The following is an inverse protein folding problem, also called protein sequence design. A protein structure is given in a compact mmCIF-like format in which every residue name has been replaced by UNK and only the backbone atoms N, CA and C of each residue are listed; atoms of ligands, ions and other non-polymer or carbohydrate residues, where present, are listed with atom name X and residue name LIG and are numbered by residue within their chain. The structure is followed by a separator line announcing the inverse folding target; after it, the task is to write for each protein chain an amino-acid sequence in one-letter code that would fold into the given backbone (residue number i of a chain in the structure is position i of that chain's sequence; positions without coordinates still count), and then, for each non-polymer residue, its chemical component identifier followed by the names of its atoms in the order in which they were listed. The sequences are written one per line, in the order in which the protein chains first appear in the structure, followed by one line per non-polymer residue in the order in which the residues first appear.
data_IF_026901807372
#
_entry.id   IF_026901807372
#
_cell.length_a   1.000
_cell.length_b   1.000
_cell.length_c   1.000
_cell.angle_alpha   90.00
_cell.angle_beta   90.00
_cell.angle_gamma   90.00
#
_symmetry.space_group_name_H-M   'P 1'
#
loop_
_entity.id
_entity.type
_entity.pdbx_description
1 polymer ?
#
# COMPACT_ATOMS: atom_id res chain seq x y z
N UNK A 1 41.25 13.11 -30.16
CA UNK A 1 41.50 12.54 -28.61
C UNK A 1 40.35 11.65 -28.86
N UNK A 2 41.36 10.37 -28.34
CA UNK A 2 40.87 9.05 -27.68
C UNK A 2 40.64 9.03 -26.30
N UNK A 3 39.54 8.59 -25.71
CA UNK A 3 39.08 7.96 -24.44
C UNK A 3 38.82 7.11 -24.60
N UNK A 4 39.45 5.74 -23.58
CA UNK A 4 39.38 4.25 -23.59
C UNK A 4 37.92 3.82 -23.40
N UNK A 5 37.60 2.63 -23.55
CA UNK A 5 36.63 1.81 -23.88
C UNK A 5 37.41 0.99 -23.11
N UNK A 6 36.75 0.82 -21.79
CA UNK A 6 37.43 -0.72 -21.15
C UNK A 6 36.47 -2.16 -21.58
N UNK A 7 37.06 -2.83 -22.69
CA UNK A 7 36.01 -4.41 -22.76
C UNK A 7 36.54 -5.34 -21.35
N UNK A 8 35.82 -5.67 -20.53
CA UNK A 8 36.02 -7.05 -19.77
C UNK A 8 35.25 -8.55 -20.57
N UNK A 9 36.01 -9.05 -20.96
CA UNK A 9 35.88 -9.70 -21.68
C UNK A 9 35.25 -11.32 -20.17
N UNK A 10 34.62 -12.28 -21.38
CA UNK A 10 33.89 -13.76 -20.18
C UNK A 10 34.95 -14.69 -20.13
N UNK A 11 34.22 -15.63 -18.77
CA UNK A 11 34.52 -16.74 -18.63
C UNK A 11 35.24 -17.22 -17.52
N UNK A 12 34.40 -18.28 -16.72
CA UNK A 12 35.15 -19.77 -16.02
C UNK A 12 34.19 -19.80 -15.12
N UNK A 13 33.57 -20.95 -14.70
CA UNK A 13 33.05 -22.20 -15.06
C UNK A 13 32.68 -23.33 -14.65
N UNK A 14 31.32 -23.98 -14.46
CA UNK A 14 30.66 -24.92 -13.81
C UNK A 14 31.83 -25.38 -12.57
N UNK A 15 30.48 -25.46 -11.77
CA UNK A 15 30.91 -26.94 -10.98
C UNK A 15 29.51 -27.35 -10.15
N UNK A 16 28.57 -28.54 -10.80
CA UNK A 16 27.78 -28.98 -9.56
C UNK A 16 28.42 -29.40 -8.31
N UNK A 17 27.48 -29.39 -7.05
CA UNK A 17 27.14 -30.37 -6.29
C UNK A 17 25.81 -30.12 -5.47
N UNK A 18 24.99 -30.82 -5.39
CA UNK A 18 23.76 -31.00 -4.44
C UNK A 18 24.22 -31.87 -3.33
N UNK A 19 23.80 -31.16 -2.24
CA UNK A 19 24.28 -31.87 -0.85
C UNK A 19 23.45 -31.88 -0.09
N UNK A 20 21.77 -32.48 0.22
CA UNK A 20 21.76 -32.68 2.43
C UNK A 20 20.88 -32.04 2.85
N UNK A 21 19.90 -32.27 3.03
CA UNK A 21 18.72 -32.14 4.26
C UNK A 21 19.40 -31.90 5.38
N UNK A 22 18.75 -30.75 5.98
CA UNK A 22 19.15 -31.06 7.75
C UNK A 22 17.39 -30.46 8.07
N UNK A 23 17.28 -31.23 9.08
CA UNK A 23 16.30 -31.50 9.31
C UNK A 23 16.01 -30.43 10.14
N UNK A 24 15.78 -29.07 10.62
CA UNK A 24 15.31 -28.45 11.86
C UNK A 24 14.04 -28.55 12.48
N UNK A 25 14.07 -29.40 13.43
CA UNK A 25 12.94 -29.33 14.43
C UNK A 25 13.01 -28.07 15.37
N UNK A 26 11.78 -27.48 14.91
CA UNK A 26 11.42 -26.18 15.49
C UNK A 26 11.25 -26.41 16.86
N UNK A 27 11.62 -26.22 17.98
CA UNK A 27 10.86 -26.69 19.40
C UNK A 27 10.33 -25.24 19.47
N UNK A 28 8.85 -24.88 19.70
CA UNK A 28 8.07 -23.97 19.98
C UNK A 28 7.14 -24.53 20.99
N UNK A 29 7.18 -23.77 22.26
CA UNK A 29 5.95 -23.78 23.08
C UNK A 29 5.08 -23.01 23.12
N UNK A 30 3.78 -23.67 23.27
CA UNK A 30 2.55 -24.06 23.50
C UNK A 30 1.77 -22.53 24.34
N UNK A 31 1.42 -21.46 23.46
CA UNK A 31 0.76 -20.64 24.41
C UNK A 31 -0.66 -20.68 25.09
N UNK A 32 -0.77 -20.51 25.92
CA UNK A 32 -2.49 -20.32 27.02
C UNK A 32 -3.54 -20.32 25.60
N UNK A 33 -4.63 -20.08 25.87
CA UNK A 33 -5.43 -19.74 24.75
C UNK A 33 -6.82 -18.43 25.91
N UNK A 34 -6.95 -17.30 25.26
CA UNK A 34 -7.98 -16.59 24.93
C UNK A 34 -8.04 -15.36 24.25
N UNK A 35 -9.05 -15.47 22.74
CA UNK A 35 -9.42 -14.63 22.01
C UNK A 35 -8.43 -13.93 20.97
N UNK A 36 -8.27 -14.86 19.96
CA UNK A 36 -7.89 -13.92 18.66
C UNK A 36 -8.43 -14.12 17.53
N UNK A 37 -9.58 -13.73 17.56
CA UNK A 37 -10.62 -13.58 15.84
C UNK A 37 -9.39 -12.49 15.07
N UNK A 38 -8.02 -13.50 14.87
CA UNK A 38 -6.85 -12.95 13.93
C UNK A 38 -7.01 -13.23 12.35
N UNK A 39 -7.34 -12.49 11.94
CA UNK A 39 -7.78 -12.76 10.62
C UNK A 39 -6.89 -12.89 9.75
N UNK A 40 -6.54 -14.61 9.66
CA UNK A 40 -5.86 -15.03 8.46
C UNK A 40 -4.85 -14.14 7.92
N UNK A 41 -4.03 -13.60 8.55
CA UNK A 41 -2.31 -12.95 7.90
C UNK A 41 -1.59 -11.93 8.43
N UNK A 42 -1.70 -12.02 9.93
CA UNK A 42 -0.49 -12.38 11.02
C UNK A 42 -0.73 -10.49 11.13
N UNK A 43 -1.50 -9.62 11.35
CA UNK A 43 -1.62 -8.21 11.43
C UNK A 43 -2.77 -7.58 11.67
N UNK A 44 -2.87 -6.51 12.53
CA UNK A 44 -3.94 -5.93 13.11
C UNK A 44 -4.39 -5.16 12.01
N UNK A 45 -6.26 -5.17 11.84
CA UNK A 45 -7.06 -4.60 10.79
C UNK A 45 -6.35 -2.91 10.93
N UNK A 46 -6.15 -2.22 9.74
CA UNK A 46 -5.68 -1.13 9.32
C UNK A 46 -7.35 -0.02 8.85
N UNK A 47 -6.84 0.89 9.35
CA UNK A 47 -7.93 2.06 8.93
C UNK A 47 -7.40 3.41 8.57
N UNK A 48 -7.55 3.68 7.64
CA UNK A 48 -7.13 5.18 7.48
C UNK A 48 -7.64 6.39 8.41
N UNK A 49 -7.14 7.45 8.38
CA UNK A 49 -7.04 8.41 9.01
C UNK A 49 -6.19 9.91 8.82
N UNK A 50 -7.05 10.78 8.42
CA UNK A 50 -6.11 12.16 8.08
C UNK A 50 -5.23 12.76 9.45
N UNK A 51 -6.09 12.36 10.71
CA UNK A 51 -5.70 13.11 12.00
C UNK A 51 -5.28 11.76 12.58
N UNK A 52 -3.94 11.43 13.43
CA UNK A 52 -3.68 10.69 14.19
C UNK A 52 -3.44 11.38 15.67
N UNK A 53 -3.62 10.65 16.51
CA UNK A 53 -3.39 10.93 18.27
C UNK A 53 -1.67 11.55 18.14
N UNK A 54 -1.53 12.47 18.83
CA UNK A 54 0.07 12.88 19.05
C UNK A 54 0.71 12.31 19.94
N UNK A 55 0.05 11.26 20.16
CA UNK A 55 0.99 10.99 21.79
C UNK A 55 0.66 9.53 22.46
N UNK A 56 0.86 8.45 22.77
CA UNK A 56 0.05 7.39 23.54
C UNK A 56 -1.09 7.77 24.59
N UNK A 57 -2.01 7.41 24.86
CA UNK A 57 -3.25 8.07 25.49
C UNK A 57 -4.20 8.74 24.75
N UNK A 58 -3.48 9.62 23.93
CA UNK A 58 -4.34 10.83 22.72
C UNK A 58 -5.51 9.63 22.24
N UNK A 59 -6.17 10.66 21.84
CA UNK A 59 -7.70 10.09 21.77
C UNK A 59 -8.23 10.58 20.00
N UNK A 60 -8.46 10.12 19.31
CA UNK A 60 -8.85 10.60 17.91
C UNK A 60 -10.17 9.92 17.84
N UNK A 61 -11.43 10.87 17.11
CA UNK A 61 -12.87 10.35 17.18
C UNK A 61 -13.00 10.14 15.38
N UNK A 62 -12.94 8.64 15.02
CA UNK A 62 -13.65 8.20 13.34
C UNK A 62 -14.52 8.05 13.41
N UNK A 63 -15.06 8.60 12.31
CA UNK A 63 -16.29 8.73 11.38
C UNK A 63 -16.38 8.75 9.92
N UNK A 64 -17.68 8.28 9.55
CA UNK A 64 -18.01 8.07 8.14
C UNK A 64 -17.53 6.62 7.61
N UNK A 65 -16.74 6.34 6.30
CA UNK A 65 -16.97 5.40 6.10
C UNK A 65 -16.13 4.19 6.63
N UNK A 66 -15.04 5.05 7.57
CA UNK A 66 -13.95 4.07 8.16
C UNK A 66 -15.00 3.61 9.57
N UNK A 67 -15.59 4.34 10.25
CA UNK A 67 -16.47 4.02 11.21
C UNK A 67 -17.35 3.04 10.61
N UNK A 68 -17.74 3.08 9.32
CA UNK A 68 -19.35 2.01 8.94
C UNK A 68 -18.37 0.93 8.82
N UNK A 69 -16.81 0.71 8.03
CA UNK A 69 -16.32 -0.18 7.96
C UNK A 69 -15.98 -0.98 8.91
N UNK A 70 -15.42 -0.01 9.90
CA UNK A 70 -15.06 -1.35 11.03
C UNK A 70 -16.45 -2.00 12.51
N UNK A 71 -17.49 -0.75 12.12
CA UNK A 71 -18.53 -1.83 13.04
C UNK A 71 -19.39 -2.58 12.52
N UNK A 72 -19.45 -2.14 11.16
CA UNK A 72 -20.89 -2.89 10.36
C UNK A 72 -20.12 -4.02 9.53
N UNK A 73 -18.97 -3.55 8.49
CA UNK A 73 -18.02 -4.56 8.09
C UNK A 73 -17.96 -5.68 8.87
N UNK A 74 -16.75 -5.38 9.63
CA UNK A 74 -15.48 -5.88 10.23
C UNK A 74 -16.26 -6.18 12.04
N UNK A 75 -17.44 -5.46 12.52
CA UNK A 75 -17.93 -5.89 13.61
C UNK A 75 -17.57 -6.01 14.60
N UNK A 76 -16.16 -4.89 14.42
CA UNK A 76 -15.15 -4.44 15.52
C UNK A 76 -16.37 -3.82 16.69
N UNK A 77 -15.74 -3.82 18.05
CA UNK A 77 -16.40 -3.82 19.33
C UNK A 77 -15.44 -3.06 20.41
N UNK A 78 -15.61 -2.66 21.49
CA UNK A 78 -15.50 -1.78 22.15
C UNK A 78 -14.01 -2.75 22.93
N UNK A 79 -13.07 -2.33 23.17
CA UNK A 79 -11.81 -2.87 23.25
C UNK A 79 -10.70 -3.44 22.02
N UNK A 80 -11.05 -3.77 20.86
CA UNK A 80 -10.74 -4.64 19.76
C UNK A 80 -9.69 -3.59 19.19
N UNK A 81 -8.51 -4.21 19.45
CA UNK A 81 -7.16 -3.73 18.65
C UNK A 81 -7.43 -3.55 17.12
N UNK A 82 -6.32 -2.02 16.73
CA UNK A 82 -6.41 -1.58 15.11
C UNK A 82 -5.70 -0.83 15.12
N UNK A 83 -5.08 -0.39 14.06
CA UNK A 83 -4.24 0.30 13.51
C UNK A 83 -4.67 2.14 12.31
N UNK A 84 -4.35 2.81 13.16
CA UNK A 84 -4.82 3.95 12.04
C UNK A 84 -3.19 4.32 11.59
N UNK A 85 -3.19 4.87 10.07
CA UNK A 85 -2.77 5.23 9.11
C UNK A 85 -2.86 6.79 8.55
N UNK A 86 -2.06 7.27 7.70
CA UNK A 86 -2.11 8.51 7.19
C UNK A 86 -1.78 8.71 6.14
N UNK A 87 -1.26 7.43 5.42
CA UNK A 87 -0.81 7.01 4.03
C UNK A 87 0.88 8.17 3.88
N UNK A 88 0.62 8.42 4.82
CA UNK A 88 2.58 9.55 4.85
C UNK A 88 3.56 8.79 5.33
N UNK A 89 3.07 7.61 5.97
CA UNK A 89 4.01 6.45 6.66
C UNK A 89 4.15 6.54 8.16
N UNK A 90 2.78 7.58 8.74
CA UNK A 90 2.77 7.21 9.78
C UNK A 90 1.33 6.22 10.43
N UNK A 91 2.06 5.74 11.66
CA UNK A 91 1.59 4.31 12.15
C UNK A 91 0.99 4.69 13.26
N UNK A 92 0.01 4.40 14.26
CA UNK A 92 0.02 4.03 15.00
C UNK A 92 -1.21 2.66 15.43
N UNK A 93 -0.86 2.15 16.84
CA UNK A 93 -1.64 1.38 17.20
C UNK A 93 -2.99 1.46 18.44
N UNK A 94 -3.68 1.43 18.22
CA UNK A 94 -4.42 1.59 19.53
C UNK A 94 -5.57 1.22 19.68
N UNK A 95 -6.79 1.01 20.86
CA UNK A 95 -8.09 -0.06 20.75
C UNK A 95 -9.21 1.15 20.60
N UNK A 96 -10.23 0.60 20.44
CA UNK A 96 -11.64 1.48 20.27
C UNK A 96 -12.09 1.54 21.81
N UNK A 97 -12.29 2.66 22.64
CA UNK A 97 -12.56 3.18 23.64
C UNK A 97 -14.19 2.97 23.83
N UNK A 98 -14.57 3.95 23.07
CA UNK A 98 -15.99 4.17 22.79
C UNK A 98 -16.69 4.20 21.44
N UNK A 99 -17.98 4.27 21.42
CA UNK A 99 -18.64 3.98 20.21
C UNK A 99 -20.13 3.44 20.05
N UNK A 100 -20.72 5.16 19.27
CA UNK A 100 -21.89 5.66 19.24
C UNK A 100 -22.74 5.93 18.01
N UNK A 101 -23.65 6.31 17.96
CA UNK A 101 -24.34 6.25 16.04
C UNK A 101 -23.69 7.02 15.44
N UNK A 102 -22.73 7.91 15.60
CA UNK A 102 -22.10 9.12 15.23
C UNK A 102 -20.56 8.82 14.83
N UNK A 103 -19.84 7.99 15.56
CA UNK A 103 -19.00 7.22 15.50
C UNK A 103 -18.08 6.64 16.47
N UNK A 104 -16.97 6.35 16.74
CA UNK A 104 -16.07 5.94 17.63
C UNK A 104 -15.14 6.71 17.81
N UNK A 105 -14.36 5.65 19.17
CA UNK A 105 -13.08 7.23 19.79
C UNK A 105 -12.24 5.66 19.69
N UNK A 106 -11.11 5.96 19.13
CA UNK A 106 -9.70 5.49 19.36
C UNK A 106 -8.70 5.74 19.93
N UNK A 107 -8.57 5.52 20.80
CA UNK A 107 -7.50 5.88 22.17
C UNK A 107 -5.95 4.76 21.54
N UNK A 108 -4.61 5.73 21.45
CA UNK A 108 -3.34 5.63 21.25
C UNK A 108 -3.20 4.16 22.21
N UNK A 109 -2.14 3.23 21.80
CA UNK A 109 -2.13 2.50 22.92
C UNK A 109 -0.28 2.58 22.85
N UNK A 110 -0.04 3.22 22.08
CA UNK A 110 1.30 3.66 21.95
C UNK A 110 2.16 4.90 21.31
N UNK A 111 3.21 5.26 21.31
CA UNK A 111 3.18 6.44 20.30
C UNK A 111 3.29 6.12 18.59
N UNK A 112 2.81 6.88 18.16
CA UNK A 112 2.75 7.20 16.82
C UNK A 112 4.05 6.94 16.16
N UNK A 113 4.84 5.83 14.85
CA UNK A 113 5.49 5.63 14.39
C UNK A 113 5.52 6.38 13.09
N UNK A 114 7.18 7.12 12.33
CA UNK A 114 6.78 7.14 11.01
C UNK A 114 8.11 6.23 10.78
N UNK A 115 7.28 5.49 9.74
CA UNK A 115 8.14 4.56 9.18
C UNK A 115 8.58 5.20 8.09
N UNK A 116 9.52 5.60 7.20
CA UNK A 116 10.08 5.62 5.73
C UNK A 116 9.51 4.72 4.93
N UNK A 117 9.49 5.62 3.89
CA UNK A 117 9.65 4.68 2.68
C UNK A 117 10.79 3.35 2.43
N UNK A 118 10.55 2.40 2.17
CA UNK A 118 11.06 1.57 1.91
C UNK A 118 11.92 2.25 0.35
N UNK A 119 13.29 1.92 0.89
CA UNK A 119 14.74 2.32 -0.19
C UNK A 119 14.70 1.48 -1.28
N UNK A 120 13.70 1.28 -2.41
CA UNK A 120 13.66 0.58 -3.52
C UNK A 120 14.72 0.87 -4.63
N UNK A 121 15.64 0.45 -5.00
CA UNK A 121 16.08 0.53 -5.80
C UNK A 121 15.92 0.64 -7.41
N UNK A 122 14.43 0.41 -7.71
CA UNK A 122 13.70 0.66 -8.78
C UNK A 122 12.75 1.23 -8.72
N UNK A 123 12.43 2.94 -8.97
CA UNK A 123 10.77 3.25 -8.78
C UNK A 123 10.20 2.86 -10.30
N UNK A 124 9.38 2.20 -9.84
CA UNK A 124 7.96 1.61 -10.67
C UNK A 124 6.90 3.05 -10.62
N UNK A 125 6.80 3.78 -12.14
CA UNK A 125 5.56 4.85 -12.74
C UNK A 125 4.63 4.34 -13.81
N UNK A 126 3.73 4.09 -13.43
CA UNK A 126 2.84 3.16 -14.35
C UNK A 126 2.18 4.83 -15.11
N UNK A 127 1.87 4.28 -16.75
CA UNK A 127 0.59 5.63 -17.46
C UNK A 127 -0.21 4.18 -17.65
N UNK A 128 -1.43 4.56 -18.28
CA UNK A 128 -2.36 3.60 -19.03
C UNK A 128 -3.14 4.67 -19.43
N UNK A 129 -3.77 4.33 -20.53
CA UNK A 129 -5.10 4.80 -21.43
C UNK A 129 -5.94 4.24 -20.87
N UNK A 130 -7.30 4.77 -21.48
CA UNK A 130 -8.54 4.47 -20.66
C UNK A 130 -9.14 2.67 -20.81
N UNK A 131 -9.08 2.01 -20.00
CA UNK A 131 -9.36 0.44 -20.19
C UNK A 131 -10.74 0.65 -19.96
N UNK A 132 -11.53 -0.72 -20.75
CA UNK A 132 -12.57 -1.22 -20.68
C UNK A 132 -13.13 -2.25 -19.24
N UNK A 133 -14.05 -1.82 -18.98
CA UNK A 133 -14.90 -2.66 -17.78
C UNK A 133 -14.28 -2.56 -16.29
N UNK A 134 -13.85 -3.71 -15.33
CA UNK A 134 -13.04 -3.51 -14.61
C UNK A 134 -11.58 -3.48 -14.58
N UNK A 135 -11.21 -3.28 -15.64
CA UNK A 135 -9.47 -3.52 -15.82
C UNK A 135 -8.44 -2.16 -15.42
N UNK A 136 -9.46 -0.99 -15.25
CA UNK A 136 -8.57 0.15 -14.58
C UNK A 136 -8.63 -0.46 -13.25
N UNK A 137 -9.47 -0.74 -12.37
CA UNK A 137 -9.62 -0.61 -11.17
C UNK A 137 -8.68 -2.02 -10.81
N UNK A 138 -8.79 -3.07 -11.52
CA UNK A 138 -7.50 -4.04 -11.25
C UNK A 138 -6.42 -3.87 -11.44
N UNK A 139 -5.84 -2.99 -11.92
CA UNK A 139 -4.65 -2.29 -12.59
C UNK A 139 -4.31 -1.46 -11.49
N UNK A 140 -4.91 -0.16 -11.20
CA UNK A 140 -4.83 0.89 -9.91
C UNK A 140 -4.81 -0.15 -8.76
N UNK A 141 -5.29 -1.40 -8.39
CA UNK A 141 -5.33 -2.63 -7.57
C UNK A 141 -3.60 -2.89 -6.99
N UNK A 142 -2.91 -3.40 -8.78
CA UNK A 142 -2.13 -4.37 -8.67
C UNK A 142 -1.05 -3.42 -8.82
N UNK A 143 -0.39 -2.40 -8.98
CA UNK A 143 -0.09 -1.17 -8.99
C UNK A 143 0.30 -0.56 -7.44
N UNK A 144 -0.66 -0.45 -6.56
CA UNK A 144 -0.71 -0.33 -5.29
C UNK A 144 -0.18 -1.30 -4.59
N UNK A 145 -0.39 -3.07 -4.78
CA UNK A 145 -0.17 -3.78 -4.42
C UNK A 145 1.46 -4.03 -4.25
N UNK A 146 2.27 -3.71 -6.27
CA UNK A 146 3.11 -4.36 -6.44
C UNK A 146 4.36 -3.45 -5.70
N UNK A 147 3.99 -2.09 -5.04
CA UNK A 147 4.62 -0.97 -4.59
C UNK A 147 4.86 0.25 -5.79
N UNK A 148 4.02 0.36 -7.06
CA UNK A 148 4.44 1.33 -7.64
C UNK A 148 3.90 2.67 -7.13
N UNK A 149 5.40 3.87 -7.57
CA UNK A 149 5.51 4.96 -7.10
C UNK A 149 4.54 5.88 -7.56
N UNK A 150 3.93 5.55 -8.47
CA UNK A 150 2.84 6.53 -9.22
C UNK A 150 2.06 5.78 -9.98
N UNK A 151 1.12 6.32 -10.46
CA UNK A 151 0.37 6.29 -11.43
C UNK A 151 -0.57 7.01 -12.37
N UNK A 152 -0.47 6.88 -13.51
CA UNK A 152 -0.82 8.40 -14.17
C UNK A 152 -1.81 8.03 -15.45
N UNK A 153 -2.95 8.51 -15.30
CA UNK A 153 -4.09 8.45 -16.41
C UNK A 153 -3.67 9.08 -17.72
N UNK A 154 -3.91 8.54 -19.10
CA UNK A 154 -3.43 8.66 -20.13
C UNK A 154 -4.76 9.07 -20.86
N UNK A 155 -4.83 10.90 -21.07
CA UNK A 155 -5.80 11.09 -22.73
C UNK A 155 -4.73 10.37 -23.60
N UNK A 156 -5.93 9.60 -24.49
CA UNK A 156 -5.55 9.27 -26.38
C UNK A 156 -6.29 10.04 -27.26
N UNK A 157 -5.82 9.30 -28.30
CA UNK A 157 -6.37 9.80 -29.55
C UNK A 157 -8.55 9.35 -29.45
N UNK A 158 -8.50 7.93 -28.88
CA UNK A 158 -9.37 6.67 -28.53
C UNK A 158 -10.07 7.24 -27.01
N UNK A 159 -9.35 7.88 -26.71
CA UNK A 159 -10.61 8.45 -25.28
C UNK A 159 -9.88 9.64 -24.86
N UNK A 160 -10.52 10.43 -25.32
CA UNK A 160 -9.54 12.25 -25.03
C UNK A 160 -10.41 12.56 -23.68
N UNK A 161 -10.81 11.96 -22.93
CA UNK A 161 -11.41 12.91 -21.51
C UNK A 161 -11.44 11.37 -20.28
N UNK A 162 -11.10 11.54 -19.05
CA UNK A 162 -11.57 11.31 -18.29
C UNK A 162 -12.46 11.69 -16.91
N UNK A 163 -13.34 11.06 -16.40
CA UNK A 163 -14.78 11.98 -15.70
C UNK A 163 -13.89 11.49 -14.18
N UNK A 164 -14.48 13.22 -13.57
CA UNK A 164 -14.14 13.27 -12.00
C UNK A 164 -14.62 11.77 -10.72
N UNK A 165 -15.56 11.72 -11.69
CA UNK A 165 -16.70 10.59 -10.98
C UNK A 165 -15.56 9.06 -11.18
N UNK A 166 -14.93 8.74 -12.44
CA UNK A 166 -14.30 7.66 -12.72
C UNK A 166 -12.82 7.91 -11.74
N UNK A 167 -12.12 8.89 -11.95
CA UNK A 167 -11.27 9.40 -11.09
C UNK A 167 -11.23 8.96 -9.69
N UNK A 168 -12.74 9.35 -8.79
CA UNK A 168 -12.72 9.30 -7.65
C UNK A 168 -12.58 7.98 -7.47
N UNK A 169 -13.49 7.19 -7.96
CA UNK A 169 -13.04 5.49 -7.90
C UNK A 169 -12.08 4.99 -8.23
N UNK A 170 -11.32 5.63 -8.91
CA UNK A 170 -9.61 4.89 -8.91
C UNK A 170 -9.21 5.32 -7.17
N UNK A 171 -9.02 5.99 -7.38
CA UNK A 171 -8.61 6.65 -5.62
C UNK A 171 -8.98 5.66 -4.49
N UNK A 172 -10.20 5.44 -4.67
CA UNK A 172 -10.97 4.78 -3.17
C UNK A 172 -10.12 3.44 -3.51
N UNK A 173 -10.19 2.84 -5.03
CA UNK A 173 -9.17 1.74 -5.07
C UNK A 173 -8.44 1.18 -4.42
N UNK A 174 -7.50 2.52 -5.16
CA UNK A 174 -5.93 2.61 -4.71
C UNK A 174 -5.88 2.68 -2.87
N UNK A 175 -6.61 3.25 -2.03
CA UNK A 175 -6.73 3.50 -0.81
C UNK A 175 -6.97 1.93 -0.19
N UNK A 176 -7.90 1.47 -1.14
CA UNK A 176 -8.63 0.02 -0.54
C UNK A 176 -7.11 -0.69 -0.67
N UNK A 177 -6.54 -0.75 -1.30
CA UNK A 177 -5.56 -1.44 -2.19
C UNK A 177 -4.67 -1.23 -0.91
N UNK A 178 -4.10 -0.32 -0.79
CA UNK A 178 -3.26 0.05 -0.02
C UNK A 178 -3.72 0.00 1.74
N UNK A 179 -4.43 -0.40 2.22
CA UNK A 179 -5.37 -0.93 3.41
C UNK A 179 -4.92 -2.51 3.07
N UNK A 180 -5.47 -3.39 2.16
CA UNK A 180 -5.06 -4.61 2.25
C UNK A 180 -3.93 -5.29 1.89
N UNK A 181 -3.01 -4.59 1.27
CA UNK A 181 -1.50 -4.42 1.25
C UNK A 181 -0.64 -4.26 2.37
N UNK A 182 -1.50 -3.59 3.56
CA UNK A 182 -0.43 -2.93 4.69
C UNK A 182 0.67 -1.64 4.41
N UNK A 183 0.25 -1.05 2.98
CA UNK A 183 1.31 -0.59 2.44
C UNK A 183 0.80 1.33 3.05
N UNK A 184 2.11 1.38 4.21
CA UNK A 184 1.80 2.85 4.76
C UNK A 184 1.92 4.56 4.22
N UNK A 185 2.22 4.12 3.01
CA UNK A 185 2.80 5.01 1.89
C UNK A 185 1.62 4.83 0.98
N UNK A 186 1.16 6.07 0.65
CA UNK A 186 0.26 6.25 -0.72
C UNK A 186 0.88 6.04 -2.54
N UNK A 187 0.30 5.25 -3.27
CA UNK A 187 1.21 5.59 -4.01
C UNK A 187 0.51 6.66 -4.74
N UNK A 188 1.22 7.58 -5.72
CA UNK A 188 0.72 9.08 -5.90
C UNK A 188 -0.23 8.63 -7.27
N UNK A 189 -1.22 9.37 -6.95
CA UNK A 189 -2.26 9.35 -7.82
C UNK A 189 -2.47 10.77 -9.29
N UNK A 190 -1.62 10.73 -10.25
CA UNK A 190 -1.33 11.65 -10.94
C UNK A 190 -2.87 12.17 -11.94
N UNK A 191 -3.11 13.73 -12.11
CA UNK A 191 -3.78 14.01 -12.65
C UNK A 191 -3.84 13.33 -14.21
N UNK A 192 -4.88 13.23 -15.03
CA UNK A 192 -5.11 12.88 -16.49
C UNK A 192 -4.47 13.74 -17.08
N UNK A 193 -3.60 12.98 -17.77
CA UNK A 193 -2.58 14.08 -19.03
C UNK A 193 -2.15 13.77 -20.21
N UNK A 194 -2.00 14.40 -21.64
CA UNK A 194 -2.04 13.79 -22.84
C UNK A 194 -0.39 12.67 -23.06
N UNK A 195 -0.53 11.77 -24.25
CA UNK A 195 0.42 10.73 -24.01
C UNK A 195 1.74 11.85 -24.43
N UNK A 196 1.42 13.13 -25.54
CA UNK A 196 2.77 13.90 -25.79
C UNK A 196 3.04 14.49 -24.40
N UNK A 197 2.63 14.36 -23.52
CA UNK A 197 2.87 15.79 -22.04
C UNK A 197 4.18 14.53 -21.21
N UNK A 198 4.00 12.98 -21.53
CA UNK A 198 4.53 12.27 -20.50
C UNK A 198 6.13 11.49 -20.36
N UNK A 199 6.18 11.87 -22.26
CA UNK A 199 7.68 11.67 -22.66
C UNK A 199 8.70 12.93 -22.73
N UNK A 200 8.33 14.49 -21.96
CA UNK A 200 9.66 15.14 -22.05
C UNK A 200 9.78 14.98 -20.51
N UNK A 201 9.16 14.71 -19.37
CA UNK A 201 9.14 14.80 -18.58
C UNK A 201 10.24 14.01 -17.03
N UNK A 202 10.51 12.81 -18.05
CA UNK A 202 11.27 11.75 -17.27
C UNK A 202 12.08 10.97 -17.95
N UNK A 203 13.36 10.81 -18.01
CA UNK A 203 14.26 10.18 -18.29
C UNK A 203 13.86 8.84 -17.92
N UNK A 204 12.96 8.41 -18.09
CA UNK A 204 12.64 6.53 -18.35
C UNK A 204 12.78 5.75 -19.08
N UNK A 205 13.70 5.44 -18.75
CA UNK A 205 14.25 4.07 -19.70
C UNK A 205 12.96 2.81 -20.18
N UNK A 206 12.30 2.86 -20.91
CA UNK A 206 11.38 2.17 -21.47
C UNK A 206 11.53 1.28 -21.57
N UNK A 207 11.01 -0.30 -20.15
CA UNK A 207 11.10 -1.97 -20.69
C UNK A 207 10.04 -2.32 -21.40
N UNK A 208 10.76 -1.93 -23.06
CA UNK A 208 9.46 -2.55 -24.05
C UNK A 208 9.68 -3.83 -24.12
N UNK A 209 8.58 -4.61 -24.47
CA UNK A 209 8.98 -5.91 -23.94
C UNK A 209 9.64 -6.56 -25.62
#
# INVERSE_FOLDING_TARGET
MQVRVRSISLAFLLNRTCSKESTFRAISSSPSPSNYSTQARGGLPRFYSEILPSSKGSVVRVKGDEFWHMTRVLRLTIHDRVELFNGKGNLVEGCIQDIDQSGLNFVALENPKLVSPLETQWHVFAAFGTLKGGRADWLVEKCTELGAHSITPLLTERSSSLSENRVERLLRVSFAASKQCQRLHEMSFNPPIKVAQLLPHRQCRFLVP
#
